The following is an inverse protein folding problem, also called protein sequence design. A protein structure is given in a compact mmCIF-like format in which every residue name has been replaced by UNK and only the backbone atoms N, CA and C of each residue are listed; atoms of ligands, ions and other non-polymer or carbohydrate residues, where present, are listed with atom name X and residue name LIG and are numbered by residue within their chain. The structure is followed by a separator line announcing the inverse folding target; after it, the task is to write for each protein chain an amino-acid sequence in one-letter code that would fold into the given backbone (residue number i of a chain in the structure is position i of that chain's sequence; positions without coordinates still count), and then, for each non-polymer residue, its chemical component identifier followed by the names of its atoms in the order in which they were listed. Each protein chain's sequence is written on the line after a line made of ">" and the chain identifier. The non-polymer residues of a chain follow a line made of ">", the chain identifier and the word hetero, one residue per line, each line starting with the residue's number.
data_IF_130071502821
#
_entry.id   IF_130071502821
#
_cell.length_a   1.000
_cell.length_b   1.000
_cell.length_c   1.000
_cell.angle_alpha   90.00
_cell.angle_beta   90.00
_cell.angle_gamma   90.00
#
_symmetry.space_group_name_H-M   'P 1'
#
loop_
_entity.id
_entity.type
_entity.pdbx_description
1 polymer ?
#
# COMPACT_ATOMS: atom_id res chain seq x y z
N UNK A 1 5.39 3.03 15.71
CA UNK A 1 6.14 3.30 17.16
C UNK A 1 7.45 3.26 17.59
N UNK A 2 8.13 3.30 16.56
CA UNK A 2 9.68 3.46 16.82
C UNK A 2 9.93 4.88 16.65
N UNK A 3 8.74 5.95 15.89
CA UNK A 3 8.62 7.38 15.60
C UNK A 3 8.54 8.32 16.50
N UNK A 4 6.91 7.64 16.89
CA UNK A 4 6.63 8.40 18.44
C UNK A 4 7.41 8.40 19.75
N UNK A 5 8.16 7.22 19.72
CA UNK A 5 9.79 7.08 20.88
C UNK A 5 10.24 8.01 20.84
N UNK A 6 10.81 7.78 19.49
CA UNK A 6 11.97 9.33 18.67
C UNK A 6 11.88 10.31 18.77
N UNK A 7 10.24 10.88 18.46
CA UNK A 7 10.25 12.21 18.88
C UNK A 7 10.05 13.02 20.39
N UNK A 8 9.58 11.62 21.02
CA UNK A 8 9.02 12.32 22.65
C UNK A 8 10.65 12.16 23.70
N UNK A 9 11.26 11.49 23.15
CA UNK A 9 12.87 11.19 23.16
C UNK A 9 13.37 12.99 22.96
N UNK A 10 12.64 12.73 21.60
CA UNK A 10 13.76 14.28 20.90
C UNK A 10 13.09 15.32 21.61
N UNK A 11 12.18 15.97 21.77
CA UNK A 11 10.99 16.37 22.82
C UNK A 11 12.18 16.93 24.68
N UNK A 12 12.09 15.38 24.80
CA UNK A 12 12.15 15.28 26.45
C UNK A 12 14.13 16.10 26.43
N UNK A 13 14.99 15.42 25.38
CA UNK A 13 16.43 16.05 25.30
C UNK A 13 16.34 17.65 25.06
N UNK A 14 15.45 18.06 24.25
CA UNK A 14 15.35 19.35 24.12
C UNK A 14 14.95 20.49 25.48
N UNK A 15 13.84 19.61 25.98
CA UNK A 15 13.30 20.67 27.46
C UNK A 15 14.44 20.15 28.14
N UNK A 16 15.30 19.42 28.31
CA UNK A 16 16.66 18.82 29.17
C UNK A 16 17.16 19.89 29.19
N UNK A 17 17.98 20.12 27.92
CA UNK A 17 18.54 21.17 27.46
C UNK A 17 18.12 22.62 27.98
N UNK A 18 17.32 22.97 27.26
CA UNK A 18 16.74 24.53 27.52
C UNK A 18 16.57 24.67 28.85
N UNK A 19 15.94 23.86 29.58
CA UNK A 19 16.28 24.30 31.14
C UNK A 19 17.40 24.21 32.08
N UNK A 20 18.54 23.46 31.24
CA UNK A 20 19.57 23.21 31.95
C UNK A 20 20.85 24.13 31.15
N UNK A 21 20.36 25.26 30.13
CA UNK A 21 21.13 25.80 29.67
C UNK A 21 22.00 27.26 30.48
N UNK A 22 21.09 27.76 31.57
CA UNK A 22 21.18 28.72 32.61
C UNK A 22 21.87 27.87 33.80
N UNK A 23 22.04 26.37 33.81
CA UNK A 23 22.66 25.50 34.68
C UNK A 23 23.87 25.54 34.15
N UNK A 24 24.80 25.35 32.76
CA UNK A 24 25.72 25.31 32.33
C UNK A 24 26.94 26.79 32.00
N UNK A 25 26.49 27.29 32.75
CA UNK A 25 27.44 28.41 33.56
C UNK A 25 28.88 27.84 33.51
N UNK A 26 29.85 27.83 32.60
CA UNK A 26 31.41 27.57 32.42
C UNK A 26 31.77 28.90 32.52
N UNK A 27 31.97 29.38 33.98
CA UNK A 27 32.86 30.55 34.58
C UNK A 27 32.39 31.69 34.83
N UNK A 28 32.32 32.52 35.71
CA UNK A 28 32.15 33.80 36.60
C UNK A 28 31.39 34.84 36.11
N UNK A 29 30.46 35.08 34.83
CA UNK A 29 29.98 35.91 34.27
C UNK A 29 28.55 35.44 34.06
N UNK A 30 27.52 35.46 34.65
CA UNK A 30 25.86 35.08 34.44
C UNK A 30 25.43 35.73 33.24
N UNK A 31 25.99 35.40 31.83
CA UNK A 31 25.52 36.15 30.91
C UNK A 31 24.42 35.56 29.87
N UNK A 32 24.06 34.30 30.53
CA UNK A 32 22.87 33.53 30.21
C UNK A 32 21.56 33.13 30.94
N UNK A 33 21.17 34.59 31.63
CA UNK A 33 19.57 34.66 32.54
C UNK A 33 18.72 34.61 31.46
N UNK A 34 17.98 33.60 31.12
CA UNK A 34 16.96 33.64 30.22
C UNK A 34 15.57 34.36 31.21
N UNK A 35 14.69 34.99 30.43
CA UNK A 35 13.63 36.06 31.72
C UNK A 35 12.48 34.86 31.87
N UNK A 36 12.71 34.53 33.40
CA UNK A 36 11.36 34.09 33.52
C UNK A 36 9.80 33.46 32.92
N UNK A 37 9.81 34.79 32.28
CA UNK A 37 8.44 34.55 31.06
C UNK A 37 8.61 33.69 29.70
N UNK A 38 10.09 33.60 29.60
CA UNK A 38 9.96 32.37 28.62
C UNK A 38 10.00 31.50 28.64
N UNK A 39 10.09 30.67 30.24
CA UNK A 39 10.02 29.67 30.93
C UNK A 39 8.78 29.19 30.64
N UNK A 40 7.76 30.23 30.95
CA UNK A 40 6.27 29.72 31.30
C UNK A 40 5.97 29.81 29.70
N UNK A 41 6.44 30.74 28.54
CA UNK A 41 5.81 30.55 27.29
C UNK A 41 6.53 29.11 26.73
N UNK A 42 7.24 28.85 27.22
CA UNK A 42 7.98 27.10 26.67
C UNK A 42 7.37 26.17 27.25
N UNK A 43 6.84 26.48 28.55
CA UNK A 43 5.68 25.88 28.92
C UNK A 43 4.02 25.45 28.31
N UNK A 44 3.75 26.74 28.42
CA UNK A 44 2.50 26.83 27.66
C UNK A 44 2.42 26.10 26.44
N UNK A 45 3.36 26.49 25.52
CA UNK A 45 3.97 25.97 23.95
C UNK A 45 3.94 24.53 23.83
N UNK A 46 4.44 23.79 24.45
CA UNK A 46 4.31 22.60 24.81
C UNK A 46 3.21 21.84 24.72
N UNK A 47 1.75 22.72 25.90
CA UNK A 47 0.32 22.07 26.00
C UNK A 47 -0.23 22.35 24.82
N UNK A 48 -0.06 23.37 24.09
CA UNK A 48 -0.62 23.76 22.62
C UNK A 48 -0.98 22.47 21.58
N UNK A 49 -0.56 21.44 21.31
CA UNK A 49 -0.61 20.50 20.74
C UNK A 49 -1.42 18.97 21.26
N UNK A 50 -2.00 19.30 23.00
CA UNK A 50 -3.09 18.73 23.19
C UNK A 50 -4.61 19.24 22.88
N UNK A 51 -4.60 20.61 22.33
CA UNK A 51 -6.19 20.70 22.04
C UNK A 51 -5.93 20.19 20.39
N UNK A 52 -7.54 19.95 19.91
CA UNK A 52 -7.79 19.61 18.62
C UNK A 52 -7.68 20.45 17.87
N UNK A 53 -8.04 21.79 17.77
CA UNK A 53 -7.48 22.81 17.28
C UNK A 53 -6.32 22.98 16.20
N UNK A 54 -5.24 23.02 17.38
CA UNK A 54 -3.65 23.00 16.93
C UNK A 54 -3.02 21.98 16.13
N UNK A 55 -3.58 20.75 16.51
CA UNK A 55 -3.00 19.39 15.74
C UNK A 55 -3.01 19.15 14.37
N UNK A 56 -4.01 19.90 14.08
CA UNK A 56 -4.36 19.42 12.52
C UNK A 56 -3.94 20.32 11.43
N UNK A 57 -3.23 21.63 12.33
CA UNK A 57 -3.18 22.98 11.51
C UNK A 57 -1.33 22.79 10.98
N UNK A 58 -0.88 23.29 10.03
CA UNK A 58 0.55 23.64 9.71
C UNK A 58 0.99 23.90 10.87
N UNK A 59 2.64 23.55 11.06
CA UNK A 59 3.89 23.67 12.10
C UNK A 59 3.70 25.37 12.55
N UNK A 60 3.78 26.21 11.58
CA UNK A 60 3.86 27.40 11.74
C UNK A 60 2.70 28.26 12.32
N UNK A 61 1.75 27.67 12.43
CA UNK A 61 0.32 27.76 12.97
C UNK A 61 0.68 27.72 14.63
N UNK A 62 1.27 26.99 14.92
CA UNK A 62 1.98 26.71 16.31
C UNK A 62 3.04 27.41 16.77
N UNK A 63 4.01 27.84 16.05
CA UNK A 63 5.21 28.51 16.74
C UNK A 63 4.70 30.24 16.68
N UNK A 64 3.91 30.75 16.04
CA UNK A 64 3.25 32.21 15.85
C UNK A 64 2.56 32.59 17.25
N UNK A 65 1.74 31.47 17.71
CA UNK A 65 1.05 32.21 19.04
C UNK A 65 2.53 31.96 20.46
N UNK A 66 3.37 31.64 20.11
CA UNK A 66 4.23 31.09 20.98
C UNK A 66 5.13 32.54 21.05
N UNK A 67 5.29 33.06 19.56
CA UNK A 67 6.71 33.87 19.86
C UNK A 67 5.22 35.63 20.03
N UNK A 68 4.04 35.26 19.30
CA UNK A 68 3.56 36.81 20.33
C UNK A 68 3.36 36.69 21.63
N UNK A 69 2.84 35.72 22.47
CA UNK A 69 3.31 35.42 23.67
C UNK A 69 4.63 35.55 24.57
N UNK A 70 5.53 35.75 23.72
CA UNK A 70 7.09 36.16 24.52
C UNK A 70 7.12 37.36 24.16
N UNK A 71 7.01 37.81 22.84
CA UNK A 71 6.69 39.32 22.62
C UNK A 71 6.24 40.17 23.34
N UNK A 72 4.32 39.44 23.61
CA UNK A 72 4.13 40.65 24.86
C UNK A 72 4.47 40.24 26.29
N UNK A 73 5.01 38.84 26.40
CA UNK A 73 5.59 39.17 27.90
C UNK A 73 6.97 39.95 28.31
N UNK A 74 7.61 39.69 27.19
CA UNK A 74 8.74 40.66 27.06
C UNK A 74 8.86 42.37 27.02
N UNK A 75 7.26 42.69 26.06
CA UNK A 75 7.01 44.01 26.42
C UNK A 75 6.21 44.48 28.02
N UNK A 76 5.86 44.03 28.30
CA UNK A 76 5.18 44.22 29.49
C UNK A 76 6.72 44.15 30.62
N UNK A 77 7.66 43.25 30.42
CA UNK A 77 9.02 43.63 31.46
C UNK A 77 10.11 44.55 31.19
N UNK A 78 9.76 45.70 32.14
CA UNK A 78 10.64 47.02 32.15
C UNK A 78 12.21 46.86 32.03
N UNK A 79 12.71 45.81 31.80
CA UNK A 79 13.98 45.30 31.29
C UNK A 79 14.15 45.86 30.03
N UNK A 80 15.60 46.14 30.04
CA UNK A 80 16.01 47.06 28.49
C UNK A 80 16.43 45.79 27.53
N UNK A 81 15.86 45.63 26.56
CA UNK A 81 16.00 44.38 25.55
C UNK A 81 16.31 44.61 24.32
N UNK A 82 16.99 45.62 24.01
CA UNK A 82 17.71 46.08 22.83
C UNK A 82 19.33 46.82 23.52
N UNK A 83 20.13 45.90 22.92
CA UNK A 83 21.52 46.47 23.37
C UNK A 83 22.16 45.53 24.13
N UNK A 84 23.67 45.27 23.22
CA UNK A 84 24.55 44.78 23.82
C UNK A 84 23.99 42.93 24.09
N UNK A 85 24.52 42.45 24.89
CA UNK A 85 24.82 41.08 25.46
C UNK A 85 22.96 40.63 25.33
N UNK A 86 22.09 41.47 25.48
CA UNK A 86 20.55 41.42 25.82
C UNK A 86 20.25 40.48 24.42
N UNK A 87 20.68 41.69 23.22
CA UNK A 87 19.99 41.52 21.78
C UNK A 87 20.06 39.53 21.22
N UNK A 88 21.18 39.08 22.12
CA UNK A 88 21.89 38.26 21.53
C UNK A 88 20.80 37.02 22.35
N UNK A 89 20.42 37.10 23.63
CA UNK A 89 20.13 36.33 24.47
C UNK A 89 18.39 36.69 23.93
N UNK A 90 17.95 37.59 23.98
CA UNK A 90 16.32 37.45 22.92
C UNK A 90 16.48 36.76 21.96
N UNK A 91 17.14 36.56 20.82
CA UNK A 91 16.96 35.88 19.40
C UNK A 91 17.34 34.42 20.10
N UNK A 92 18.23 34.19 21.03
CA UNK A 92 18.06 32.70 21.62
C UNK A 92 16.92 32.55 22.14
N UNK A 93 15.96 33.03 23.42
CA UNK A 93 14.63 32.70 23.61
C UNK A 93 13.82 32.52 22.45
N UNK A 94 13.51 33.52 21.49
CA UNK A 94 12.74 33.39 20.35
C UNK A 94 13.06 31.81 19.52
N UNK A 95 14.38 31.49 19.41
CA UNK A 95 14.86 30.12 18.70
C UNK A 95 14.62 29.32 20.11
N UNK A 96 14.52 29.04 21.05
CA UNK A 96 14.05 28.15 21.90
C UNK A 96 12.46 28.06 22.01
N UNK A 97 11.69 28.70 21.95
CA UNK A 97 10.37 28.75 21.67
C UNK A 97 9.65 28.28 20.51
N UNK A 98 10.57 28.74 19.73
CA UNK A 98 10.38 27.80 17.86
C UNK A 98 10.69 26.36 17.95
N UNK A 99 11.80 26.06 18.32
CA UNK A 99 12.02 24.67 18.59
C UNK A 99 11.15 24.12 18.86
N UNK A 100 10.56 24.65 20.58
CA UNK A 100 9.67 23.56 21.41
C UNK A 100 8.57 23.34 20.93
N UNK A 101 7.95 24.54 19.93
CA UNK A 101 6.46 24.51 19.24
C UNK A 101 6.84 23.79 17.73
N UNK A 102 8.01 23.79 17.23
CA UNK A 102 8.23 22.60 16.10
C UNK A 102 8.15 21.04 16.38
N UNK A 103 9.04 20.72 17.27
CA UNK A 103 9.02 19.64 18.30
C UNK A 103 7.81 18.94 19.20
N UNK A 104 7.19 20.30 19.73
CA UNK A 104 5.82 19.60 20.04
C UNK A 104 4.80 19.30 19.47
N UNK A 105 4.47 20.22 18.60
CA UNK A 105 3.55 19.71 17.13
C UNK A 105 3.94 18.48 16.67
N UNK A 106 5.17 18.41 16.40
CA UNK A 106 5.54 16.58 16.01
C UNK A 106 4.88 15.35 16.90
N UNK A 107 5.30 15.71 18.37
CA UNK A 107 4.92 14.75 18.94
C UNK A 107 3.37 14.83 19.54
N UNK A 108 2.57 15.64 18.74
CA UNK A 108 0.77 16.15 19.01
C UNK A 108 0.56 15.09 17.68
N UNK A 109 1.33 15.46 16.27
CA UNK A 109 0.77 15.04 15.32
C UNK A 109 0.85 13.24 14.93
N UNK A 110 2.30 12.89 15.77
CA UNK A 110 2.34 11.30 16.44
C UNK A 110 1.25 9.97 16.95
N UNK A 111 1.05 11.47 17.73
CA UNK A 111 0.04 11.12 19.05
C UNK A 111 -1.49 10.94 18.35
N UNK A 112 -1.93 11.73 17.71
CA UNK A 112 -3.07 11.66 16.63
C UNK A 112 -3.28 10.03 15.76
N UNK A 113 -2.14 9.96 14.98
CA UNK A 113 -1.98 8.78 14.18
C UNK A 113 -1.89 7.51 15.15
N UNK A 114 -1.20 7.52 15.96
CA UNK A 114 -1.68 6.35 16.85
C UNK A 114 -2.84 6.10 17.50
N UNK A 115 -3.35 6.61 18.26
CA UNK A 115 -4.63 7.59 18.61
C UNK A 115 -5.71 6.80 17.22
N UNK A 116 -5.44 7.54 16.11
CA UNK A 116 -6.51 6.97 14.84
C UNK A 116 -6.13 5.66 15.30
N UNK A 117 -4.80 4.66 14.75
CA UNK A 117 -4.40 3.23 14.52
C UNK A 117 -4.78 2.36 15.46
N UNK A 118 -5.51 2.75 16.88
CA UNK A 118 -5.61 2.17 18.09
C UNK A 118 -7.46 2.82 17.56
N UNK A 119 -7.83 3.13 17.17
CA UNK A 119 -9.43 3.21 17.12
C UNK A 119 -9.50 2.76 16.03
N UNK A 120 -8.95 2.40 14.90
CA UNK A 120 -9.43 1.56 13.99
C UNK A 120 -9.15 0.31 14.28
N UNK A 121 -8.25 -0.29 15.12
CA UNK A 121 -8.33 -1.66 16.03
C UNK A 121 -9.40 -1.53 16.97
N UNK A 122 -9.49 -0.79 18.02
CA UNK A 122 -10.03 -0.81 18.78
C UNK A 122 -11.56 -0.94 18.87
N UNK A 123 -12.18 -0.30 17.63
CA UNK A 123 -13.51 -0.24 17.29
C UNK A 123 -14.12 -1.23 16.84
N UNK A 124 -14.70 -2.08 16.69
CA UNK A 124 -15.87 -3.12 16.41
C UNK A 124 -16.63 -1.92 15.85
N UNK A 125 -16.59 -2.39 14.38
CA UNK A 125 -16.95 -1.59 13.34
C UNK A 125 -18.46 -0.09 14.26
N UNK A 126 -18.29 1.00 13.97
CA UNK A 126 -18.87 2.18 13.93
C UNK A 126 -20.20 1.71 13.18
N UNK A 127 -20.42 0.87 12.47
CA UNK A 127 -21.78 0.74 11.89
C UNK A 127 -23.01 0.44 13.07
N UNK A 128 -23.73 1.65 13.53
CA UNK A 128 -24.75 1.48 14.36
C UNK A 128 -25.56 0.43 13.98
N UNK A 129 -25.39 -0.58 13.16
CA UNK A 129 -26.26 -1.29 12.73
C UNK A 129 -26.05 -2.63 13.50
N UNK A 130 -25.01 -3.01 13.62
CA UNK A 130 -24.59 -4.25 14.80
C UNK A 130 -25.05 -4.65 16.07
N UNK A 131 -26.02 -4.41 16.46
CA UNK A 131 -26.62 -4.62 18.02
C UNK A 131 -26.48 -6.09 18.51
N UNK A 132 -26.06 -6.26 19.95
CA UNK A 132 -26.44 -7.19 20.00
C UNK A 132 -27.99 -7.71 20.55
N UNK A 133 -27.94 -8.98 20.78
CA UNK A 133 -28.98 -9.51 21.05
C UNK A 133 -30.00 -8.89 21.73
N UNK A 134 -29.38 -8.91 23.43
CA UNK A 134 -29.74 -7.97 24.31
C UNK A 134 -30.41 -6.23 24.10
N UNK A 135 -29.40 -6.13 23.31
CA UNK A 135 -29.45 -4.23 23.20
C UNK A 135 -31.08 -4.70 22.16
N UNK A 136 -31.07 -5.79 21.03
CA UNK A 136 -32.12 -5.18 20.19
C UNK A 136 -33.22 -6.11 20.49
N UNK A 137 -33.83 -6.69 21.39
CA UNK A 137 -35.04 -7.52 21.83
C UNK A 137 -35.83 -6.25 22.19
N UNK A 138 -35.83 -5.22 22.50
CA UNK A 138 -36.47 -4.13 22.80
C UNK A 138 -37.42 -3.25 21.30
N UNK A 139 -36.16 -3.25 20.40
CA UNK A 139 -36.82 -3.00 19.32
C UNK A 139 -37.57 -4.23 18.64
N UNK A 140 -36.60 -5.23 18.34
CA UNK A 140 -37.62 -6.61 17.72
C UNK A 140 -38.94 -6.47 18.37
N UNK A 141 -39.00 -6.14 19.55
CA UNK A 141 -40.71 -6.72 20.53
C UNK A 141 -42.02 -5.41 19.78
N UNK A 142 -40.97 -4.15 19.92
CA UNK A 142 -41.93 -2.71 19.29
C UNK A 142 -41.83 -3.11 17.76
N UNK A 143 -41.08 -3.77 16.90
CA UNK A 143 -41.68 -3.86 15.36
C UNK A 143 -42.39 -5.14 14.90
N UNK A 144 -42.19 -6.05 16.02
CA UNK A 144 -43.61 -7.22 16.50
C UNK A 144 -44.79 -6.75 16.43
N UNK A 145 -44.71 -5.96 17.72
CA UNK A 145 -46.42 -4.88 17.53
C UNK A 145 -46.80 -4.39 17.03
N UNK A 146 -45.88 -3.47 16.06
CA UNK A 146 -46.10 -2.65 15.34
C UNK A 146 -46.36 -3.68 14.19
N UNK A 147 -45.94 -4.65 13.29
CA UNK A 147 -46.37 -5.65 12.77
C UNK A 147 -48.21 -5.89 12.78
N UNK A 148 -48.69 -6.95 14.37
CA UNK A 148 -49.32 -7.38 14.60
C UNK A 148 -50.52 -6.36 14.33
N UNK A 149 -50.35 -4.85 15.10
CA UNK A 149 -51.25 -3.78 14.64
C UNK A 149 -51.51 -3.39 13.35
N UNK A 150 -50.85 -3.42 12.48
CA UNK A 150 -50.55 -2.89 10.88
C UNK A 150 -50.63 -4.21 9.98
N UNK A 151 -51.18 -5.39 10.51
CA UNK A 151 -51.13 -6.57 9.23
C UNK A 151 -50.21 -6.63 8.54
N UNK A 152 -48.85 -6.14 9.10
CA UNK A 152 -47.48 -6.18 7.68
C UNK A 152 -47.09 -7.43 7.85
N UNK A 153 -46.03 -8.19 7.28
CA UNK A 153 -45.40 -9.34 7.03
C UNK A 153 -43.81 -8.94 7.71
N UNK A 154 -43.63 -9.76 9.44
CA UNK A 154 -42.36 -9.21 9.65
C UNK A 154 -41.06 -10.43 9.05
N UNK A 155 -40.13 -10.27 8.92
CA UNK A 155 -38.80 -11.53 8.64
C UNK A 155 -37.58 -11.48 9.09
N UNK A 156 -37.04 -12.46 9.52
CA UNK A 156 -36.08 -12.46 9.95
C UNK A 156 -34.85 -13.42 9.26
N UNK A 157 -33.78 -13.11 9.25
CA UNK A 157 -32.85 -13.84 8.29
C UNK A 157 -31.61 -13.89 9.15
N UNK A 158 -31.53 -15.90 9.60
CA UNK A 158 -30.38 -15.70 9.72
C UNK A 158 -28.74 -16.33 9.09
N UNK A 159 -27.42 -15.52 8.54
CA UNK A 159 -26.61 -15.53 7.61
C UNK A 159 -25.82 -16.51 8.84
N UNK A 160 -25.11 -17.50 8.82
CA UNK A 160 -24.16 -17.81 9.33
C UNK A 160 -23.13 -18.14 8.05
N UNK A 161 -22.06 -17.65 8.28
CA UNK A 161 -20.90 -18.12 7.01
C UNK A 161 -19.94 -19.10 7.26
N UNK A 162 -20.13 -20.03 6.53
CA UNK A 162 -19.19 -21.24 6.57
C UNK A 162 -17.72 -21.00 6.14
N UNK A 163 -17.37 -21.32 7.88
CA UNK A 163 -15.63 -20.88 7.68
C UNK A 163 -15.17 -22.33 6.81
N UNK A 164 -15.43 -23.15 7.17
CA UNK A 164 -14.66 -24.49 5.83
C UNK A 164 -14.77 -24.49 4.58
N UNK A 165 -15.70 -23.48 4.22
CA UNK A 165 -16.25 -22.87 2.62
C UNK A 165 -14.96 -21.68 2.49
N UNK A 166 -14.59 -20.93 3.39
CA UNK A 166 -13.21 -20.05 3.39
C UNK A 166 -12.01 -21.06 2.82
N UNK A 167 -11.44 -21.42 3.73
CA UNK A 167 -10.54 -22.68 3.46
C UNK A 167 -10.45 -23.18 1.69
N UNK A 168 -11.30 -23.77 1.05
CA UNK A 168 -11.66 -24.23 -0.12
C UNK A 168 -11.21 -23.01 -0.70
N UNK A 169 -12.07 -21.61 -0.91
CA UNK A 169 -11.68 -20.69 -1.80
C UNK A 169 -10.30 -20.48 -1.55
N UNK A 170 -9.21 -20.33 -0.39
CA UNK A 170 -7.86 -20.20 -0.63
C UNK A 170 -7.49 -21.27 -1.00
N UNK A 171 -7.47 -22.49 -0.95
CA UNK A 171 -6.73 -23.27 -1.33
C UNK A 171 -7.00 -23.81 -3.09
N UNK A 172 -8.25 -22.85 -3.45
CA UNK A 172 -8.42 -22.89 -5.19
C UNK A 172 -7.59 -21.75 -5.67
N UNK A 173 -7.69 -20.99 -5.08
CA UNK A 173 -6.56 -19.19 -5.66
C UNK A 173 -4.95 -19.40 -4.92
N UNK A 174 -4.97 -20.12 -4.32
CA UNK A 174 -3.69 -20.79 -4.57
C UNK A 174 -2.91 -21.63 -5.51
N UNK A 175 -3.78 -22.57 -6.05
CA UNK A 175 -3.77 -23.76 -6.81
C UNK A 175 -3.73 -22.35 -8.38
N UNK A 176 -4.53 -21.88 -8.52
CA UNK A 176 -4.70 -20.78 -9.33
C UNK A 176 -3.45 -20.10 -9.65
N UNK A 177 -3.25 -19.42 -8.40
CA UNK A 177 -1.39 -18.60 -8.38
C UNK A 177 -0.56 -19.45 -8.90
N UNK A 178 -0.21 -20.81 -8.34
CA UNK A 178 0.57 -21.19 -8.78
C UNK A 178 0.89 -21.87 -9.93
N UNK A 179 -0.39 -22.10 -10.90
CA UNK A 179 -0.75 -22.65 -12.27
C UNK A 179 -0.17 -21.50 -13.40
N UNK A 180 -0.35 -20.21 -12.58
CA UNK A 180 -0.05 -18.91 -13.62
C UNK A 180 1.38 -18.48 -13.15
N UNK A 181 2.28 -18.54 -11.97
CA UNK A 181 3.56 -18.82 -11.87
C UNK A 181 4.43 -19.88 -12.71
N UNK A 182 3.90 -20.76 -12.96
CA UNK A 182 4.65 -22.23 -13.57
C UNK A 182 4.26 -21.68 -15.16
N UNK A 183 3.10 -21.07 -15.65
CA UNK A 183 3.15 -20.98 -16.82
C UNK A 183 3.94 -19.35 -17.07
N UNK A 184 3.89 -18.54 -16.45
CA UNK A 184 4.98 -17.07 -16.40
C UNK A 184 6.38 -18.23 -16.54
N UNK A 185 6.69 -18.57 -15.92
CA UNK A 185 8.09 -19.43 -15.77
C UNK A 185 8.40 -20.18 -17.03
N UNK A 186 7.92 -20.97 -17.42
CA UNK A 186 7.81 -21.37 -18.97
C UNK A 186 7.78 -20.38 -19.82
N UNK A 187 7.09 -20.02 -20.00
CA UNK A 187 7.02 -18.59 -20.88
C UNK A 187 8.39 -17.99 -21.06
N UNK A 188 8.63 -17.19 -19.98
CA UNK A 188 10.32 -16.82 -19.45
C UNK A 188 11.20 -17.85 -20.09
N UNK A 189 11.46 -18.73 -19.66
CA UNK A 189 12.44 -19.47 -19.82
C UNK A 189 12.81 -19.58 -21.28
N UNK A 190 11.28 -20.50 -22.03
CA UNK A 190 11.38 -20.59 -23.44
C UNK A 190 11.97 -19.61 -24.16
N UNK A 191 11.28 -18.40 -23.97
CA UNK A 191 11.40 -16.65 -24.36
C UNK A 191 13.10 -16.51 -24.31
N UNK A 192 13.97 -16.40 -23.19
CA UNK A 192 15.31 -16.67 -22.73
C UNK A 192 15.89 -17.56 -23.44
N UNK A 193 15.82 -18.83 -23.88
CA UNK A 193 16.50 -19.98 -24.51
C UNK A 193 16.35 -19.95 -25.62
N UNK A 194 15.10 -19.56 -26.89
CA UNK A 194 14.87 -18.74 -28.46
C UNK A 194 16.03 -17.93 -28.34
N UNK A 195 16.21 -16.68 -27.83
CA UNK A 195 16.64 -15.83 -27.69
C UNK A 195 17.91 -15.71 -28.02
N UNK A 196 18.37 -16.90 -27.54
CA UNK A 196 20.12 -17.32 -27.88
C UNK A 196 20.16 -18.03 -28.82
N UNK A 197 19.22 -18.55 -29.91
CA UNK A 197 19.44 -19.06 -31.04
C UNK A 197 18.40 -18.34 -32.33
N UNK A 198 18.32 -17.19 -32.03
CA UNK A 198 17.65 -16.69 -33.00
C UNK A 198 18.67 -15.29 -33.46
N UNK A 199 18.13 -14.65 -34.27
CA UNK A 199 19.43 -13.76 -34.71
C UNK A 199 18.65 -12.06 -34.23
N UNK A 200 19.98 -11.38 -34.74
CA UNK A 200 19.59 -10.39 -33.45
C UNK A 200 18.36 -8.65 -34.43
N UNK A 201 18.03 -9.61 -35.74
CA UNK A 201 17.19 -8.94 -36.13
C UNK A 201 15.39 -9.65 -35.86
N UNK A 202 15.83 -10.77 -35.41
CA UNK A 202 14.62 -11.78 -35.00
C UNK A 202 14.09 -10.62 -33.74
N UNK A 203 12.05 -11.05 -33.85
CA UNK A 203 11.87 -10.01 -32.76
C UNK A 203 10.81 -11.67 -31.77
N UNK A 204 11.11 -11.03 -29.98
CA UNK A 204 10.19 -12.45 -29.77
C UNK A 204 9.76 -11.75 -28.77
N UNK A 205 8.04 -11.84 -29.30
CA UNK A 205 6.38 -11.06 -28.25
C UNK A 205 5.91 -11.79 -27.97
N UNK A 206 5.62 -11.40 -26.61
CA UNK A 206 4.49 -11.90 -25.87
C UNK A 206 3.29 -11.75 -26.28
N UNK A 207 2.96 -12.68 -26.81
CA UNK A 207 1.16 -12.45 -26.75
C UNK A 207 0.21 -12.37 -25.60
N UNK A 208 -0.95 -11.75 -25.91
CA UNK A 208 -1.78 -11.40 -25.13
C UNK A 208 -2.64 -12.51 -24.46
N UNK A 209 -2.69 -13.57 -25.32
CA UNK A 209 -2.87 -15.03 -24.87
C UNK A 209 -1.81 -15.45 -23.54
N UNK A 210 -2.24 -16.11 -22.48
CA UNK A 210 -1.60 -16.59 -21.82
C UNK A 210 -0.61 -18.28 -22.46
N UNK A 211 0.83 -18.11 -22.19
CA UNK A 211 1.76 -19.12 -22.97
C UNK A 211 1.97 -19.01 -24.24
N UNK A 212 1.81 -17.92 -24.88
CA UNK A 212 2.08 -17.79 -26.45
C UNK A 212 3.25 -16.75 -26.19
N UNK A 213 4.25 -16.95 -27.50
CA UNK A 213 5.13 -16.45 -27.58
C UNK A 213 4.78 -15.97 -29.53
N UNK A 214 4.96 -14.73 -30.06
CA UNK A 214 5.17 -14.81 -31.12
C UNK A 214 6.48 -14.61 -31.80
N UNK A 215 7.14 -15.37 -32.74
CA UNK A 215 8.52 -15.02 -33.36
C UNK A 215 8.22 -14.39 -34.62
N UNK A 216 8.77 -13.24 -35.02
CA UNK A 216 8.86 -12.23 -35.89
C UNK A 216 10.39 -12.91 -36.59
N UNK A 217 10.42 -13.14 -37.84
CA UNK A 217 11.45 -13.02 -38.52
C UNK A 217 12.15 -12.52 -39.90
N UNK A 218 12.27 -11.27 -39.92
CA UNK A 218 12.55 -10.56 -40.85
C UNK A 218 12.93 -11.01 -42.20
N UNK A 219 12.80 -10.93 -43.39
CA UNK A 219 13.43 -11.78 -44.63
C UNK A 219 13.33 -12.98 -45.01
N UNK A 220 12.99 -13.88 -43.63
CA UNK A 220 12.84 -15.54 -43.80
C UNK A 220 11.35 -15.93 -45.03
N UNK A 221 11.76 -16.51 -46.07
CA UNK A 221 10.64 -17.07 -46.86
C UNK A 221 10.25 -18.12 -45.88
N UNK A 222 8.89 -18.61 -46.66
CA UNK A 222 7.93 -19.36 -45.70
C UNK A 222 8.76 -21.05 -45.51
N UNK A 223 9.49 -21.57 -46.29
CA UNK A 223 9.65 -22.77 -46.21
C UNK A 223 11.00 -22.48 -45.38
N UNK A 224 11.73 -21.56 -44.95
CA UNK A 224 13.17 -20.91 -44.45
C UNK A 224 12.40 -20.97 -42.50
N UNK A 225 11.11 -20.68 -42.93
CA UNK A 225 10.59 -20.23 -41.29
C UNK A 225 10.11 -21.39 -41.17
N UNK A 226 9.29 -22.32 -41.49
CA UNK A 226 9.08 -23.92 -41.38
C UNK A 226 10.35 -24.71 -40.52
N UNK A 227 11.56 -24.45 -41.43
CA UNK A 227 12.74 -25.01 -40.94
C UNK A 227 12.99 -24.27 -39.77
N UNK A 228 13.12 -23.04 -39.46
CA UNK A 228 13.36 -22.71 -38.14
C UNK A 228 12.32 -23.25 -37.11
N UNK A 229 11.07 -23.12 -37.09
CA UNK A 229 9.92 -23.26 -36.16
C UNK A 229 10.15 -25.05 -35.80
N UNK A 230 10.39 -25.51 -36.80
CA UNK A 230 11.13 -26.67 -36.21
C UNK A 230 12.08 -27.51 -35.74
N UNK A 231 13.24 -26.69 -35.93
CA UNK A 231 14.70 -26.41 -35.10
C UNK A 231 14.27 -25.93 -33.75
N UNK A 232 13.54 -24.71 -33.12
CA UNK A 232 12.96 -24.22 -32.04
C UNK A 232 12.10 -24.99 -30.95
N UNK A 233 11.18 -25.94 -31.83
CA UNK A 233 10.68 -27.08 -31.47
C UNK A 233 11.36 -28.10 -30.77
N UNK A 234 12.21 -28.68 -31.61
CA UNK A 234 13.24 -29.97 -31.11
C UNK A 234 14.29 -28.75 -30.31
N UNK A 235 14.84 -28.20 -29.77
CA UNK A 235 15.26 -27.16 -28.85
C UNK A 235 14.58 -26.93 -27.62
N UNK A 236 13.30 -26.44 -27.87
CA UNK A 236 12.39 -26.74 -27.04
C UNK A 236 11.82 -27.77 -25.94
N UNK A 237 12.17 -28.98 -26.80
CA UNK A 237 11.71 -30.48 -26.29
C UNK A 237 13.26 -30.88 -25.76
N UNK A 238 14.52 -30.82 -26.56
CA UNK A 238 15.24 -31.30 -25.95
C UNK A 238 15.97 -30.27 -24.66
N UNK A 239 15.79 -29.39 -23.88
CA UNK A 239 16.82 -28.20 -23.16
C UNK A 239 15.54 -28.09 -22.19
N UNK A 240 13.90 -28.47 -22.67
CA UNK A 240 12.98 -27.97 -21.35
C UNK A 240 12.21 -29.42 -21.45
N UNK A 241 12.08 -30.32 -21.60
CA UNK A 241 11.09 -31.38 -21.83
C UNK A 241 9.80 -30.88 -21.87
N UNK A 242 9.82 -29.69 -22.47
CA UNK A 242 8.18 -29.16 -23.03
C UNK A 242 7.94 -29.43 -24.28
N UNK A 243 6.72 -29.87 -24.89
CA UNK A 243 6.32 -30.46 -26.14
C UNK A 243 5.59 -28.25 -26.53
N UNK A 244 5.87 -27.78 -27.81
CA UNK A 244 5.71 -27.07 -28.22
C UNK A 244 5.20 -27.52 -29.69
N UNK A 245 4.13 -26.54 -29.90
CA UNK A 245 3.94 -26.16 -31.58
C UNK A 245 3.75 -24.85 -32.35
N UNK A 246 3.46 -24.96 -33.03
CA UNK A 246 4.47 -23.93 -33.84
C UNK A 246 3.47 -23.29 -35.30
N UNK A 247 2.37 -22.59 -35.38
CA UNK A 247 2.26 -22.37 -36.75
C UNK A 247 3.15 -20.98 -37.93
N UNK A 248 2.96 -20.87 -39.05
CA UNK A 248 4.03 -20.23 -39.68
C UNK A 248 2.97 -19.59 -40.75
N UNK A 249 3.04 -17.94 -40.51
CA UNK A 249 2.71 -17.29 -42.03
C UNK A 249 3.19 -16.16 -42.25
N UNK A 250 3.54 -15.73 -43.56
CA UNK A 250 3.93 -14.91 -44.51
C UNK A 250 3.81 -13.86 -44.69
N UNK A 251 4.48 -12.87 -44.96
CA UNK A 251 4.20 -11.45 -45.89
C UNK A 251 4.79 -11.54 -46.77
N UNK A 252 4.56 -11.67 -48.41
CA UNK A 252 3.20 -10.89 -48.69
C UNK A 252 1.76 -12.17 -48.87
N UNK A 253 2.57 -13.27 -49.09
CA UNK A 253 1.68 -14.59 -49.26
C UNK A 253 0.82 -14.96 -48.76
N UNK A 254 0.43 -14.28 -47.47
CA UNK A 254 -0.46 -14.91 -46.37
C UNK A 254 -1.60 -14.03 -46.15
N UNK A 255 -0.64 -12.72 -46.14
CA UNK A 255 -1.50 -11.12 -45.79
C UNK A 255 -1.08 -10.14 -45.62
N UNK A 256 -1.66 -9.28 -45.88
CA UNK A 256 -0.84 -7.85 -45.99
C UNK A 256 -1.07 -6.97 -45.28
N UNK A 257 -1.63 -7.52 -43.60
CA UNK A 257 -1.28 -6.95 -42.92
C UNK A 257 -0.97 -7.91 -41.66
N UNK A 258 -0.20 -7.13 -40.48
CA UNK A 258 0.04 -8.20 -39.32
C UNK A 258 -0.52 -8.84 -38.45
N UNK A 259 -1.99 -8.10 -38.58
CA UNK A 259 -3.26 -8.52 -37.88
C UNK A 259 -3.84 -9.98 -38.34
N UNK A 260 -3.91 -9.67 -39.32
CA UNK A 260 -4.26 -10.97 -40.43
C UNK A 260 -3.15 -12.43 -40.93
N UNK A 261 -2.27 -11.42 -40.56
CA UNK A 261 -0.88 -12.57 -40.64
C UNK A 261 -0.62 -13.73 -39.31
N UNK A 262 -0.92 -12.09 -38.19
CA UNK A 262 -1.46 -13.41 -36.56
C UNK A 262 -2.62 -14.25 -37.29
N UNK A 263 -3.33 -14.02 -37.73
CA UNK A 263 -4.64 -15.32 -37.57
C UNK A 263 -4.10 -16.17 -38.65
N UNK A 264 -3.24 -16.16 -39.74
CA UNK A 264 -3.56 -16.90 -40.33
C UNK A 264 -2.26 -17.94 -39.63
N UNK A 265 -1.32 -17.58 -38.86
CA UNK A 265 -0.13 -18.73 -37.98
C UNK A 265 -1.05 -19.12 -37.19
N UNK A 266 -1.73 -18.38 -36.58
CA UNK A 266 -2.80 -19.27 -35.40
C UNK A 266 -3.70 -20.33 -36.08
N UNK A 267 -4.18 -20.60 -37.35
CA UNK A 267 -5.25 -21.20 -37.82
C UNK A 267 -3.88 -22.61 -38.39
N UNK A 268 -3.06 -22.05 -38.86
CA UNK A 268 -2.07 -23.19 -38.91
C UNK A 268 -1.19 -24.03 -37.55
N UNK A 269 -1.42 -23.32 -36.31
CA UNK A 269 -0.84 -23.85 -35.31
C UNK A 269 -1.81 -24.63 -34.70
N UNK A 270 -3.65 -23.95 -34.72
CA UNK A 270 -4.49 -25.20 -34.63
C UNK A 270 -4.72 -26.52 -35.25
N UNK A 271 -4.19 -26.60 -36.75
CA UNK A 271 -3.67 -27.48 -37.97
C UNK A 271 -2.72 -28.49 -37.07
N UNK A 272 -1.55 -28.15 -36.86
CA UNK A 272 -0.56 -28.45 -35.70
C UNK A 272 -0.79 -29.35 -34.78
N UNK A 273 -1.90 -28.91 -33.90
CA UNK A 273 -2.26 -29.53 -32.70
C UNK A 273 -3.12 -30.63 -32.92
N UNK A 274 -2.60 -31.80 -32.48
CA UNK A 274 -3.48 -33.17 -32.36
C UNK A 274 -4.82 -32.85 -31.97
N UNK A 275 -6.01 -32.91 -32.77
CA UNK A 275 -7.11 -33.25 -31.75
C UNK A 275 -7.63 -34.04 -30.54
N UNK A 276 -7.01 -33.09 -28.90
CA UNK A 276 -7.75 -33.70 -28.12
C UNK A 276 -8.95 -33.69 -27.50
N UNK A 277 -9.19 -35.34 -28.07
CA UNK A 277 -10.22 -35.79 -28.09
C UNK A 277 -11.37 -35.25 -26.48
N UNK A 278 -12.54 -34.55 -27.41
CA UNK A 278 -13.74 -34.74 -26.51
C UNK A 278 -13.66 -35.87 -25.67
N UNK A 279 -12.85 -35.75 -24.05
CA UNK A 279 -13.03 -36.96 -23.04
C UNK A 279 -13.15 -36.10 -22.14
N UNK A 280 -14.72 -35.80 -21.59
CA UNK A 280 -15.78 -34.90 -20.98
C UNK A 280 -16.99 -36.37 -21.25
N UNK A 281 -16.74 -37.49 -21.11
CA UNK A 281 -17.55 -38.38 -20.88
C UNK A 281 -17.20 -39.47 -19.69
N UNK A 282 -17.59 -39.32 -18.80
CA UNK A 282 -17.55 -40.26 -18.12
C UNK A 282 -16.18 -40.33 -16.62
N UNK A 283 -16.92 -39.52 -15.70
CA UNK A 283 -16.14 -39.65 -14.34
C UNK A 283 -17.53 -39.84 -13.67
N UNK A 284 -18.02 -40.90 -14.01
CA UNK A 284 -19.11 -41.97 -13.39
C UNK A 284 -18.18 -42.06 -11.76
N UNK A 285 -19.22 -41.10 -10.62
CA UNK A 285 -18.54 -41.44 -9.48
C UNK A 285 -19.08 -42.95 -8.94
N UNK A 286 -18.10 -43.74 -8.44
CA UNK A 286 -19.02 -44.81 -7.89
C UNK A 286 -19.65 -44.65 -6.53
N UNK A 287 -20.86 -44.96 -6.77
CA UNK A 287 -21.44 -45.09 -5.68
C UNK A 287 -20.83 -45.92 -4.83
N UNK A 288 -20.24 -45.55 -3.43
CA UNK A 288 -20.20 -46.58 -1.88
C UNK A 288 -21.55 -46.97 -1.51
N UNK A 289 -21.85 -48.19 -1.76
CA UNK A 289 -22.80 -49.23 -0.92
C UNK A 289 -22.44 -49.63 0.27
N UNK A 290 -22.46 -49.52 1.19
CA UNK A 290 -22.55 -50.37 2.55
C UNK A 290 -21.34 -49.76 3.59
#
# INVERSE_FOLDING_TARGET
>A
MSSLRRRVVALLLWLIASFNIERLDLGSINTLDLEPVTYVVIATVVFLPLFHFFRRRPTMLSVVPGWIALGVGLALDPSPKFGGIHTYLTIIEFLLVAGTAVLAHRVGAALEEFRQAVEIITLRNKNDRLRSMSEAQEDVQIQMSASRRMRRPLSVLILEADARSLNMMIHRFVQELQRAMMQRYVLAVTARMLARHLRRTDLIIEDSKPGRLIVVAPETAEDNARLLGDRLVHLVQDRLGITAHYGVATFPNHSLTFEDLLDAAERHLRQAQPQESHSSEALRVPEVNM
#
